data_IF_848934477658
#
_entry.id   IF_848934477658
#
_cell.length_a   1.000
_cell.length_b   1.000
_cell.length_c   1.000
_cell.angle_alpha   90.00
_cell.angle_beta   90.00
_cell.angle_gamma   90.00
#
_symmetry.space_group_name_H-M   'P 1'
#
loop_
_entity.id
_entity.type
_entity.pdbx_description
1 polymer ?
#
# COMPACT_ATOMS: atom_id res chain seq x y z
N UNK A 1 -24.53 1.01 -16.75
CA UNK A 1 -24.05 1.00 -17.84
C UNK A 1 -24.74 1.49 -19.32
N UNK A 2 -24.18 2.42 -20.03
CA UNK A 2 -25.00 3.21 -20.81
C UNK A 2 -24.75 2.56 -22.69
N UNK A 3 -23.79 2.23 -22.67
CA UNK A 3 -23.69 1.39 -23.96
C UNK A 3 -24.18 0.12 -24.16
N UNK A 4 -25.32 -0.30 -24.96
CA UNK A 4 -26.21 -1.51 -25.23
C UNK A 4 -24.49 -2.99 -25.98
N UNK A 5 -25.24 -3.61 -25.36
CA UNK A 5 -24.27 -5.19 -26.19
C UNK A 5 -25.18 -5.78 -26.39
N UNK A 6 -24.44 -5.98 -28.11
CA UNK A 6 -25.37 -6.80 -28.85
C UNK A 6 -25.80 -8.41 -28.38
N UNK A 7 -26.89 -8.82 -28.99
CA UNK A 7 -27.14 -10.27 -28.29
C UNK A 7 -26.16 -10.77 -29.64
N UNK A 8 -25.56 -11.56 -28.43
CA UNK A 8 -24.88 -12.93 -29.86
C UNK A 8 -22.71 -12.15 -28.82
N UNK A 9 -22.85 -10.92 -28.56
CA UNK A 9 -21.64 -10.19 -28.16
C UNK A 9 -21.31 -11.03 -26.71
N UNK A 10 -19.77 -11.07 -26.72
CA UNK A 10 -19.13 -11.61 -25.45
C UNK A 10 -18.88 -10.53 -24.32
N UNK A 11 -19.43 -10.38 -23.40
CA UNK A 11 -18.97 -9.54 -22.44
C UNK A 11 -18.14 -9.53 -21.17
N UNK A 12 -17.32 -9.06 -20.48
CA UNK A 12 -16.43 -8.95 -19.82
C UNK A 12 -16.65 -7.33 -18.35
N UNK A 13 -16.63 -7.97 -17.57
CA UNK A 13 -17.05 -7.15 -16.44
C UNK A 13 -15.62 -7.00 -15.37
N UNK A 14 -15.22 -6.17 -15.17
CA UNK A 14 -13.83 -5.98 -14.12
C UNK A 14 -14.20 -4.49 -13.00
N UNK A 15 -13.41 -4.68 -11.83
CA UNK A 15 -13.62 -3.22 -10.80
C UNK A 15 -12.38 -2.65 -11.51
N UNK A 16 -12.76 -1.58 -12.39
CA UNK A 16 -11.41 -0.73 -12.71
C UNK A 16 -10.73 -0.02 -11.43
N UNK A 17 -11.48 0.41 -10.43
CA UNK A 17 -10.80 0.56 -9.33
C UNK A 17 -11.10 0.48 -8.04
N UNK A 18 -10.62 -0.62 -7.10
CA UNK A 18 -11.10 -0.57 -5.85
C UNK A 18 -11.46 0.56 -5.14
N UNK A 19 -12.39 0.46 -4.51
CA UNK A 19 -13.06 1.38 -3.58
C UNK A 19 -11.98 1.61 -2.26
N UNK A 20 -11.77 2.80 -1.55
CA UNK A 20 -10.61 2.74 -0.31
C UNK A 20 -11.68 2.32 0.82
N UNK A 21 -10.86 1.02 1.31
CA UNK A 21 -10.94 0.23 2.66
C UNK A 21 -12.13 -0.80 2.19
N UNK A 22 -11.92 -1.15 0.88
CA UNK A 22 -13.40 -2.17 0.70
C UNK A 22 -12.50 -3.10 -0.50
N UNK A 23 -12.51 -4.48 -0.88
CA UNK A 23 -12.25 -5.40 -1.73
C UNK A 23 -13.71 -5.88 -2.37
N UNK A 24 -13.46 -5.50 -4.16
CA UNK A 24 -14.86 -5.88 -4.40
C UNK A 24 -14.08 -6.91 -5.52
N UNK A 25 -15.25 -7.76 -5.51
CA UNK A 25 -14.84 -9.23 -6.58
C UNK A 25 -16.27 -8.85 -7.26
N UNK A 26 -16.09 -9.71 -8.97
CA UNK A 26 -17.43 -9.72 -9.37
C UNK A 26 -17.20 -11.28 -9.94
N UNK A 27 -18.34 -12.28 -9.52
CA UNK A 27 -19.07 -13.04 -10.01
C UNK A 27 -19.70 -13.04 -11.31
N UNK A 28 -19.85 -14.07 -11.99
CA UNK A 28 -20.36 -14.29 -13.59
C UNK A 28 -19.76 -13.03 -14.01
N UNK A 29 -18.33 -12.60 -14.13
CA UNK A 29 -17.92 -11.66 -15.17
C UNK A 29 -17.38 -11.66 -16.19
N UNK A 30 -17.74 -12.56 -16.86
CA UNK A 30 -17.85 -12.49 -18.35
C UNK A 30 -18.66 -14.06 -18.69
N UNK A 31 -18.94 -13.69 -20.45
CA UNK A 31 -20.33 -14.95 -21.10
C UNK A 31 -20.30 -14.14 -22.39
N UNK A 32 -21.81 -14.63 -22.94
CA UNK A 32 -22.27 -13.92 -23.78
C UNK A 32 -23.47 -13.69 -23.74
N UNK A 33 -24.28 -12.40 -24.37
CA UNK A 33 -25.81 -11.70 -24.44
C UNK A 33 -26.43 -12.43 -25.07
N UNK A 34 -27.20 -13.34 -24.36
CA UNK A 34 -28.44 -13.97 -25.15
C UNK A 34 -29.37 -13.37 -25.64
N UNK A 35 -30.81 -13.71 -26.16
CA UNK A 35 -31.52 -12.90 -26.60
C UNK A 35 -32.37 -12.23 -24.82
N UNK A 36 -31.48 -12.28 -23.78
CA UNK A 36 -32.28 -11.50 -23.04
C UNK A 36 -31.23 -10.62 -22.11
N UNK A 37 -31.09 -9.61 -21.37
CA UNK A 37 -30.30 -9.30 -20.39
C UNK A 37 -29.94 -10.45 -19.71
N UNK A 38 -28.69 -9.92 -19.10
CA UNK A 38 -27.62 -10.50 -18.00
C UNK A 38 -27.79 -9.82 -16.79
N UNK A 39 -28.73 -10.46 -16.04
CA UNK A 39 -28.79 -9.99 -14.34
C UNK A 39 -28.01 -11.00 -13.93
N UNK A 40 -27.22 -11.76 -13.77
CA UNK A 40 -26.33 -12.61 -13.15
C UNK A 40 -25.15 -11.88 -12.60
N UNK A 41 -24.36 -10.87 -13.13
CA UNK A 41 -23.61 -10.22 -12.75
C UNK A 41 -23.39 -9.95 -11.48
N UNK A 42 -22.47 -10.23 -10.38
CA UNK A 42 -23.05 -9.67 -8.95
C UNK A 42 -21.45 -9.43 -8.69
N UNK A 43 -21.49 -7.86 -7.85
CA UNK A 43 -20.81 -7.51 -7.20
C UNK A 43 -20.60 -7.58 -5.82
N UNK A 44 -20.08 -7.97 -5.56
CA UNK A 44 -19.37 -8.42 -3.65
C UNK A 44 -18.25 -7.38 -3.37
N UNK A 45 -18.82 -6.58 -2.48
CA UNK A 45 -17.97 -5.75 -1.85
C UNK A 45 -17.50 -6.05 -0.26
N UNK A 46 -16.42 -6.84 0.40
CA UNK A 46 -15.69 -6.80 1.55
C UNK A 46 -14.95 -5.84 2.15
N UNK A 47 -15.31 -5.04 3.23
CA UNK A 47 -14.77 -4.15 3.93
C UNK A 47 -12.55 -4.81 4.20
N UNK A 48 -12.03 -4.12 3.62
CA UNK A 48 -10.75 -4.39 3.86
C UNK A 48 -10.19 -4.64 5.18
N UNK A 49 -9.53 -5.10 6.12
CA UNK A 49 -9.06 -5.37 7.22
C UNK A 49 -8.82 -3.45 7.47
N UNK A 50 -9.52 -3.09 8.25
CA UNK A 50 -8.65 -1.03 8.72
C UNK A 50 -7.32 -1.62 8.70
N UNK A 51 -6.19 -1.99 8.98
CA UNK A 51 -5.43 -2.39 9.21
C UNK A 51 -4.42 -2.13 7.80
N UNK A 52 -5.11 -2.31 6.47
CA UNK A 52 -4.76 -2.43 4.76
C UNK A 52 -3.91 -1.13 5.15
N UNK A 53 -2.47 -1.12 4.13
CA UNK A 53 -1.45 0.27 3.95
C UNK A 53 -2.04 0.86 2.82
N UNK A 54 -3.32 1.24 2.33
CA UNK A 54 -4.13 2.33 1.20
C UNK A 54 -3.58 3.53 1.30
N UNK A 55 -3.21 4.50 1.11
CA UNK A 55 -3.56 5.78 1.24
C UNK A 55 -1.99 6.74 1.31
N UNK A 56 -2.11 7.73 1.96
CA UNK A 56 -0.91 8.66 2.27
C UNK A 56 -0.06 8.73 3.49
N UNK A 57 1.32 8.13 3.49
CA UNK A 57 2.00 7.93 4.47
C UNK A 57 3.38 9.30 4.37
N UNK A 58 3.19 9.54 5.58
CA UNK A 58 4.82 10.68 6.00
C UNK A 58 5.51 9.84 6.79
N UNK A 59 6.61 9.65 6.64
CA UNK A 59 7.76 9.52 7.07
C UNK A 59 7.96 10.11 8.69
N UNK A 60 8.08 9.44 9.60
CA UNK A 60 8.17 9.72 11.28
C UNK A 60 10.11 10.99 11.03
N UNK A 61 10.68 9.98 10.47
CA UNK A 61 12.23 10.28 10.82
C UNK A 61 11.86 11.41 9.27
N UNK A 62 12.66 12.61 9.72
CA UNK A 62 12.90 13.77 9.05
C UNK A 62 14.20 14.38 9.00
N UNK A 63 15.13 13.67 7.32
CA UNK A 63 16.89 13.79 7.37
C UNK A 63 16.54 15.74 7.77
N UNK A 64 17.39 16.08 8.32
CA UNK A 64 17.93 17.23 8.76
C UNK A 64 19.82 17.35 8.54
N UNK A 65 19.50 17.86 7.54
CA UNK A 65 20.52 18.75 7.00
C UNK A 65 21.34 19.87 7.33
N UNK A 66 22.16 20.90 7.39
CA UNK A 66 22.48 21.64 7.80
C UNK A 66 21.52 23.28 7.78
N UNK A 67 20.82 23.34 6.32
CA UNK A 67 19.79 24.14 6.38
C UNK A 67 18.49 23.61 5.55
N UNK A 68 18.47 22.44 5.14
CA UNK A 68 17.27 21.51 4.42
C UNK A 68 16.95 20.15 5.29
N UNK A 69 15.42 20.72 5.52
CA UNK A 69 15.01 19.27 6.22
C UNK A 69 14.36 18.48 5.02
N UNK A 70 14.57 17.34 4.90
CA UNK A 70 13.70 16.16 4.06
C UNK A 70 13.19 14.92 4.44
N UNK A 71 11.71 14.99 3.89
CA UNK A 71 10.59 13.70 4.84
C UNK A 71 10.35 13.13 3.61
N UNK A 72 10.11 11.89 3.81
CA UNK A 72 10.33 10.59 3.15
C UNK A 72 8.19 10.60 3.18
N UNK A 73 7.65 10.44 1.63
CA UNK A 73 6.04 10.45 1.75
C UNK A 73 6.33 9.11 0.69
N UNK A 74 5.06 8.00 0.86
CA UNK A 74 4.35 6.82 0.13
C UNK A 74 2.51 7.55 -0.18
N UNK A 75 2.33 7.31 -1.36
CA UNK A 75 1.45 6.95 -1.92
C UNK A 75 1.03 5.65 -2.20
N UNK A 76 -0.13 4.88 -1.51
CA UNK A 76 0.13 3.40 -1.70
C UNK A 76 -1.61 3.13 -2.45
N UNK A 77 -1.64 3.16 -3.37
CA UNK A 77 -2.90 2.24 -4.34
C UNK A 77 -2.67 1.45 -4.71
N UNK A 78 -4.38 0.52 -4.24
CA UNK A 78 -4.57 -0.69 -4.75
C UNK A 78 -4.87 -0.89 -6.29
N UNK A 79 -4.24 -1.96 -6.60
CA UNK A 79 -4.61 -2.20 -7.93
C UNK A 79 -5.45 -3.63 -8.15
N UNK A 80 -5.61 -4.27 -7.02
CA UNK A 80 -5.49 -5.25 -7.28
C UNK A 80 -5.88 -6.47 -5.50
N UNK A 81 -6.23 -7.55 -5.78
CA UNK A 81 -6.73 -8.05 -4.04
C UNK A 81 -5.58 -7.97 -2.91
N UNK A 82 -3.74 -8.38 -4.28
CA UNK A 82 -2.99 -8.03 -3.18
C UNK A 82 -2.14 -7.37 -3.66
N UNK A 83 -2.18 -6.88 -4.39
CA UNK A 83 -1.27 -6.04 -5.79
C UNK A 83 -1.48 -4.74 -5.37
N UNK A 84 -0.42 -3.50 -5.45
CA UNK A 84 -0.33 -2.09 -5.12
C UNK A 84 0.31 -1.73 -5.68
N UNK A 85 0.51 -0.47 -6.20
CA UNK A 85 1.31 0.55 -6.23
C UNK A 85 1.80 1.58 -4.66
N UNK A 86 3.15 1.54 -5.17
CA UNK A 86 4.06 2.50 -3.99
C UNK A 86 4.79 3.62 -5.13
N UNK A 87 4.01 4.75 -5.04
CA UNK A 87 4.68 5.83 -5.13
C UNK A 87 5.51 6.42 -4.02
N UNK A 88 6.54 6.34 -3.98
CA UNK A 88 7.50 6.74 -2.91
C UNK A 88 7.99 8.21 -3.03
N UNK A 89 8.69 9.35 -2.18
CA UNK A 89 9.13 10.40 -3.15
C UNK A 89 9.64 10.96 -1.56
N UNK A 90 10.52 12.13 -1.70
CA UNK A 90 10.73 13.13 -0.90
C UNK A 90 10.73 14.34 -1.08
N UNK A 91 10.41 15.06 -0.10
CA UNK A 91 10.05 16.58 -0.05
C UNK A 91 11.38 17.36 0.62
N UNK A 92 12.33 18.08 0.12
CA UNK A 92 13.39 18.88 0.84
C UNK A 92 13.21 20.38 1.15
N UNK A 93 12.68 20.78 2.14
CA UNK A 93 12.64 22.58 2.61
C UNK A 93 13.44 22.85 3.28
N UNK A 94 13.57 24.24 3.32
CA UNK A 94 14.63 25.31 4.27
C UNK A 94 13.84 25.45 5.41
N UNK A 95 14.72 24.62 6.33
CA UNK A 95 14.14 25.16 7.95
C UNK A 95 12.80 24.11 8.25
N UNK A 96 12.92 23.93 9.86
CA UNK A 96 11.61 23.14 10.44
C UNK A 96 10.57 22.54 9.54
N UNK A 97 10.60 21.97 8.85
CA UNK A 97 9.50 21.57 7.91
C UNK A 97 8.77 20.20 8.18
N UNK A 98 9.71 19.54 9.35
CA UNK A 98 9.32 18.37 9.91
C UNK A 98 7.91 18.29 10.56
N UNK A 99 7.46 19.80 10.92
CA UNK A 99 6.07 19.67 12.02
C UNK A 99 5.45 20.20 11.52
N UNK A 100 5.44 20.92 9.69
CA UNK A 100 4.11 21.28 9.42
C UNK A 100 3.25 20.45 8.10
N UNK A 101 2.83 19.40 8.62
CA UNK A 101 2.61 18.10 7.71
C UNK A 101 1.25 18.48 6.92
N UNK A 102 1.65 17.92 5.80
CA UNK A 102 0.20 18.37 4.84
C UNK A 102 0.73 17.98 3.27
N UNK A 103 1.87 18.24 2.90
CA UNK A 103 2.27 18.44 1.75
C UNK A 103 2.82 17.09 0.94
N UNK A 104 2.79 16.02 0.30
CA UNK A 104 2.69 14.51 -0.44
C UNK A 104 2.61 15.41 -1.64
N UNK A 105 3.76 15.68 -2.67
CA UNK A 105 4.13 16.41 -3.62
C UNK A 105 5.60 15.64 -4.15
N UNK A 106 5.56 15.34 -5.32
CA UNK A 106 6.85 14.68 -6.38
C UNK A 106 7.12 13.50 -6.58
N UNK A 107 6.50 12.32 -6.30
CA UNK A 107 7.14 11.08 -6.35
C UNK A 107 8.17 10.57 -7.55
N UNK A 108 9.14 9.88 -6.37
CA UNK A 108 10.27 9.18 -7.48
C UNK A 108 8.93 7.70 -8.17
N UNK A 109 9.58 6.99 -8.79
CA UNK A 109 8.81 6.03 -9.92
C UNK A 109 7.57 5.26 -8.97
N UNK A 110 7.14 5.18 -9.19
CA UNK A 110 5.80 3.58 -8.70
C UNK A 110 6.73 2.34 -8.66
N UNK A 111 6.69 1.98 -7.32
CA UNK A 111 7.26 0.76 -7.26
C UNK A 111 6.09 -0.16 -7.26
N UNK A 112 5.98 -1.69 -7.66
CA UNK A 112 4.88 -2.39 -7.68
C UNK A 112 5.11 -3.19 -5.96
N UNK A 113 4.20 -3.29 -5.33
CA UNK A 113 4.50 -4.08 -4.30
C UNK A 113 2.98 -5.45 -4.19
N UNK A 114 3.46 -6.56 -4.07
CA UNK A 114 2.58 -7.96 -4.35
C UNK A 114 2.56 -8.67 -2.95
N UNK A 115 1.59 -8.22 -2.19
CA UNK A 115 2.08 -9.47 -1.00
C UNK A 115 1.45 -10.95 -1.67
N UNK A 116 2.01 -12.19 -0.74
CA UNK A 116 1.97 -13.58 -0.94
C UNK A 116 1.17 -13.79 0.84
N UNK A 117 1.32 -13.19 1.94
CA UNK A 117 1.33 -13.32 2.89
C UNK A 117 0.57 -12.34 3.49
N UNK A 118 -0.45 -12.29 4.67
CA UNK A 118 -0.76 -11.46 5.32
C UNK A 118 -1.42 -12.41 6.50
N UNK A 119 -0.56 -11.72 8.15
CA UNK A 119 -1.16 -12.35 8.97
C UNK A 119 -1.19 -11.35 10.08
N UNK A 120 -2.53 -11.45 10.72
CA UNK A 120 -2.75 -10.48 12.09
C UNK A 120 -2.52 -10.94 13.44
N UNK A 121 -2.26 -10.33 14.64
CA UNK A 121 -1.96 -10.52 15.80
C UNK A 121 -2.33 -9.70 16.65
N UNK A 122 -3.58 -9.85 17.54
CA UNK A 122 -3.89 -8.22 18.24
C UNK A 122 -4.30 -6.62 17.16
N UNK A 123 -3.55 -6.27 17.77
CA UNK A 123 -3.22 -4.55 17.08
C UNK A 123 -2.78 -4.60 15.54
N UNK A 124 -1.67 -5.60 15.48
CA UNK A 124 -0.76 -5.85 14.33
C UNK A 124 -1.37 -6.31 13.04
N UNK A 125 -1.41 -6.24 11.93
CA UNK A 125 -0.99 -6.71 10.64
C UNK A 125 -0.10 -6.50 9.82
N UNK A 126 0.78 -7.69 9.44
CA UNK A 126 1.61 -7.80 8.70
C UNK A 126 1.40 -8.36 7.57
N UNK A 127 1.91 -7.60 6.55
CA UNK A 127 2.17 -8.44 5.39
C UNK A 127 3.51 -8.23 4.13
N UNK A 128 3.57 -9.64 3.67
CA UNK A 128 4.83 -10.19 3.34
C UNK A 128 4.47 -10.30 1.93
N UNK A 129 5.73 -9.76 0.91
CA UNK A 129 5.50 -9.41 -0.02
C UNK A 129 6.65 -9.17 -0.83
N UNK A 130 6.77 -9.08 -1.88
CA UNK A 130 7.93 -8.68 -3.32
C UNK A 130 7.59 -6.97 -3.50
N UNK A 131 8.59 -6.37 -3.24
CA UNK A 131 8.52 -4.98 -3.97
C UNK A 131 9.38 -5.44 -5.17
N UNK A 132 9.15 -4.84 -6.11
CA UNK A 132 9.53 -4.61 -7.32
C UNK A 132 9.76 -3.12 -8.19
N UNK A 133 11.10 -2.91 -8.63
CA UNK A 133 11.35 -1.30 -9.09
C UNK A 133 12.61 -1.50 -10.01
N UNK A 134 13.00 -0.34 -10.92
CA UNK A 134 13.72 -0.43 -12.02
C UNK A 134 15.08 -1.08 -11.95
N UNK A 135 15.61 -1.35 -10.42
CA UNK A 135 16.82 -1.92 -10.11
C UNK A 135 16.43 -3.54 -9.85
N UNK A 136 15.35 -4.05 -9.55
CA UNK A 136 15.48 -5.16 -9.25
C UNK A 136 13.79 -5.60 -8.77
N UNK A 137 14.01 -6.83 -8.11
CA UNK A 137 12.54 -7.27 -6.80
C UNK A 137 13.54 -7.80 -5.24
N UNK A 138 13.04 -7.15 -4.57
CA UNK A 138 13.04 -8.00 -3.23
C UNK A 138 12.25 -8.16 -2.29
N UNK A 139 12.28 -8.71 -1.04
CA UNK A 139 11.54 -9.45 -0.29
C UNK A 139 10.98 -8.24 0.79
N UNK A 140 10.37 -7.85 1.33
CA UNK A 140 9.80 -6.78 2.44
C UNK A 140 8.59 -7.36 2.82
N UNK A 141 8.58 -6.98 4.37
CA UNK A 141 7.40 -6.99 5.26
C UNK A 141 6.95 -5.72 5.40
N UNK A 142 5.48 -5.24 5.42
CA UNK A 142 5.15 -4.18 6.31
C UNK A 142 4.01 -4.13 7.03
N UNK A 143 4.20 -3.58 7.97
CA UNK A 143 3.49 -3.68 9.46
C UNK A 143 2.58 -2.51 9.72
N UNK A 144 1.15 -2.72 9.98
CA UNK A 144 0.30 -1.52 10.09
C UNK A 144 0.30 -2.04 11.83
N UNK A 145 0.43 -0.65 13.18
CA UNK A 145 -0.17 -1.17 13.87
C UNK A 145 -0.51 0.74 14.43
N UNK A 146 -1.69 0.41 14.40
CA UNK A 146 -2.36 1.92 15.13
C UNK A 146 -2.19 2.87 14.30
N UNK A 147 -1.65 3.87 14.03
CA UNK A 147 -1.74 5.41 13.24
C UNK A 147 -0.25 4.87 12.21
N UNK A 148 0.53 3.71 12.78
CA UNK A 148 1.79 3.71 11.89
C UNK A 148 1.55 2.86 10.80
N UNK A 149 2.74 2.68 9.55
CA UNK A 149 3.21 2.12 8.76
C UNK A 149 4.55 2.05 8.81
N UNK A 150 4.95 0.74 8.96
CA UNK A 150 6.45 0.48 9.53
C UNK A 150 6.85 -0.79 7.87
N UNK A 151 7.82 -0.41 7.13
CA UNK A 151 8.39 -1.15 6.21
C UNK A 151 9.96 -1.94 6.60
N UNK A 152 9.72 -2.68 6.69
CA UNK A 152 10.88 -4.25 7.16
C UNK A 152 11.36 -4.99 6.48
N UNK A 153 12.67 -5.12 6.22
CA UNK A 153 13.29 -4.50 7.90
C UNK A 153 13.60 -3.25 7.80
N UNK A 154 14.07 -2.52 8.93
CA UNK A 154 14.48 -0.70 8.59
C UNK A 154 15.54 -0.59 7.59
N UNK A 155 15.78 0.35 6.65
CA UNK A 155 16.87 0.64 6.02
C UNK A 155 17.36 1.50 6.61
N UNK A 156 18.79 1.70 6.59
CA UNK A 156 19.40 2.91 7.20
C UNK A 156 19.58 4.16 6.23
N UNK A 157 19.75 5.68 6.65
CA UNK A 157 19.35 5.92 5.43
C UNK A 157 20.52 5.87 4.23
N UNK A 158 21.45 5.68 4.91
CA UNK A 158 22.94 5.38 4.02
C UNK A 158 23.38 4.04 3.92
N UNK A 159 22.40 2.79 4.08
CA UNK A 159 22.95 1.36 4.28
C UNK A 159 22.28 0.65 3.23
N UNK A 160 21.97 -0.47 3.17
CA UNK A 160 21.15 -1.28 2.15
C UNK A 160 20.62 -1.69 3.32
N UNK A 161 18.75 -2.02 3.39
CA UNK A 161 18.09 -2.58 4.09
C UNK A 161 18.87 -3.87 4.43
N UNK A 162 19.33 -4.18 5.66
CA UNK A 162 19.71 -5.64 6.52
C UNK A 162 19.10 -6.78 6.29
N UNK A 163 19.70 -7.84 5.56
CA UNK A 163 18.90 -9.01 5.37
C UNK A 163 18.36 -9.48 6.94
N UNK A 164 17.07 -9.66 7.03
CA UNK A 164 16.58 -10.21 7.82
C UNK A 164 15.37 -10.95 7.90
N UNK A 165 15.45 -12.01 8.00
CA UNK A 165 13.76 -13.17 7.71
C UNK A 165 12.76 -13.07 9.08
N UNK A 166 11.52 -12.43 8.42
CA UNK A 166 10.31 -12.54 9.67
C UNK A 166 9.55 -14.11 9.54
N UNK A 167 10.42 -15.03 9.81
CA UNK A 167 9.35 -16.38 9.52
C UNK A 167 7.83 -15.91 10.33
N UNK A 168 7.73 -15.19 11.31
CA UNK A 168 6.64 -15.28 12.12
C UNK A 168 5.75 -13.78 12.32
N UNK A 169 4.65 -13.66 12.64
CA UNK A 169 3.98 -12.31 13.01
C UNK A 169 4.53 -11.79 14.26
N UNK A 170 5.22 -12.47 15.12
CA UNK A 170 5.71 -12.49 16.62
C UNK A 170 7.34 -11.45 16.25
N UNK A 171 8.04 -12.14 15.29
CA UNK A 171 8.95 -11.28 15.01
C UNK A 171 8.96 -9.97 14.24
N UNK A 172 7.91 -9.93 13.43
CA UNK A 172 7.35 -8.80 12.76
C UNK A 172 6.98 -7.55 13.77
N UNK A 173 6.31 -8.21 15.06
CA UNK A 173 5.72 -7.45 15.85
C UNK A 173 6.77 -6.71 16.61
N UNK A 174 8.03 -7.31 16.82
CA UNK A 174 9.06 -7.26 17.84
C UNK A 174 9.78 -5.74 17.35
N UNK A 175 10.16 -5.81 15.86
CA UNK A 175 10.51 -4.86 14.73
C UNK A 175 10.14 -4.06 14.42
N UNK A 176 8.24 -4.08 14.58
CA UNK A 176 7.94 -2.51 14.33
C UNK A 176 7.49 -1.64 15.77
N UNK A 177 7.47 -2.52 16.84
CA UNK A 177 7.58 -1.72 18.37
C UNK A 177 9.02 -1.12 18.28
N UNK A 178 10.37 -1.70 18.44
CA UNK A 178 11.32 -0.96 17.78
C UNK A 178 11.41 0.17 16.47
N UNK A 179 10.72 -0.04 15.51
CA UNK A 179 10.06 0.81 14.38
C UNK A 179 9.61 1.75 14.81
N UNK A 180 8.22 1.54 15.84
CA UNK A 180 8.01 3.21 16.31
C UNK A 180 8.44 3.75 17.45
N UNK A 181 9.41 3.25 18.12
CA UNK A 181 10.33 3.74 19.17
C UNK A 181 11.17 4.72 18.57
N UNK A 182 11.88 4.22 17.60
CA UNK A 182 13.06 4.89 16.91
C UNK A 182 12.83 5.86 15.85
N UNK A 183 11.11 5.86 15.94
CA UNK A 183 10.85 7.16 14.77
C UNK A 183 10.98 6.45 13.31
N UNK A 184 10.82 5.16 13.04
CA UNK A 184 11.27 4.65 11.81
C UNK A 184 10.03 4.25 10.89
N UNK A 185 9.19 5.05 11.22
CA UNK A 185 7.98 3.88 10.55
C UNK A 185 7.33 5.26 9.99
N UNK A 186 6.43 5.40 9.42
CA UNK A 186 5.53 6.25 8.33
C UNK A 186 4.35 6.37 9.36
N UNK A 187 3.65 8.06 9.36
CA UNK A 187 2.34 7.96 9.87
C UNK A 187 1.32 8.54 8.65
N UNK A 188 0.17 7.34 9.16
CA UNK A 188 -0.97 8.53 7.86
C UNK A 188 -1.20 9.41 8.10
N UNK A 189 -1.16 9.95 6.58
CA UNK A 189 -1.46 11.58 6.07
C UNK A 189 -3.07 11.73 6.12
N UNK A 190 -3.86 12.87 6.90
CA UNK A 190 -5.26 12.71 7.24
C UNK A 190 -5.71 13.40 5.78
N UNK A 191 -6.71 12.97 5.28
CA UNK A 191 -7.03 13.25 3.50
C UNK A 191 -7.64 14.80 4.38
#
# INVERSE_FOLDING_TARGET
>A
FNTAVASGATYAVQVQTQPAGQTCSVANASGTVGSSDVRSVQVTCTGLPQAAPEGAWAAESCFQGFDLTTREYLNIVREGELRFIVTQGSVTRYFSFCNSGGEALAGQPAESLVFDRQETSGSLTAFWGTQTNSTGSRRVVWARKGPYLCQLPRKPFNQPAPVKDYPTIASVEQDTDEAIKAVGCFKKVPN
#
